data_IF_344320634873
#
_entry.id   IF_344320634873
#
_cell.length_a   1.000
_cell.length_b   1.000
_cell.length_c   1.000
_cell.angle_alpha   90.00
_cell.angle_beta   90.00
_cell.angle_gamma   90.00
#
_symmetry.space_group_name_H-M   'P 1'
#
loop_
_entity.id
_entity.type
_entity.pdbx_description
1 polymer ?
#
# COMPACT_ATOMS: atom_id res chain seq x y z
N UNK A 1 26.20 -4.43 -3.37
CA UNK A 1 26.21 -2.74 -4.03
C UNK A 1 27.30 -2.18 -4.03
N UNK A 2 26.87 -0.96 -5.43
CA UNK A 2 28.22 -0.59 -5.81
C UNK A 2 27.76 0.78 -5.76
N UNK A 3 28.01 1.71 -5.60
CA UNK A 3 27.68 3.41 -6.14
C UNK A 3 28.80 3.66 -7.28
N UNK A 4 28.39 3.55 -8.67
CA UNK A 4 29.24 3.86 -9.45
C UNK A 4 30.14 5.29 -9.60
N UNK A 5 28.94 6.18 -9.21
CA UNK A 5 29.14 7.59 -8.95
C UNK A 5 28.96 8.35 -7.72
N UNK A 6 30.17 9.57 -7.71
CA UNK A 6 29.98 10.20 -6.37
C UNK A 6 28.26 11.15 -6.45
N UNK A 7 28.18 10.34 -4.93
CA UNK A 7 26.62 11.66 -4.38
C UNK A 7 27.00 11.99 -3.61
N UNK A 8 28.06 12.60 -3.45
CA UNK A 8 28.77 13.38 -2.20
C UNK A 8 27.98 14.62 -2.64
N UNK A 9 27.42 15.06 -1.34
CA UNK A 9 26.28 16.32 -1.09
C UNK A 9 25.12 16.78 -1.83
N UNK A 10 24.71 15.27 -2.67
CA UNK A 10 23.48 15.18 -3.20
C UNK A 10 22.30 14.78 -2.33
N UNK A 11 21.18 15.30 -3.01
CA UNK A 11 19.74 14.87 -2.38
C UNK A 11 19.35 13.73 -3.42
N UNK A 12 19.28 12.69 -2.47
CA UNK A 12 19.30 11.11 -2.97
C UNK A 12 17.66 10.19 -3.23
N UNK A 13 17.59 10.38 -4.05
CA UNK A 13 16.01 9.57 -4.17
C UNK A 13 16.52 7.83 -4.35
N UNK A 14 16.11 7.08 -3.49
CA UNK A 14 16.17 5.83 -3.73
C UNK A 14 14.61 4.74 -3.75
N UNK A 15 14.35 4.18 -4.44
CA UNK A 15 13.11 3.80 -5.63
C UNK A 15 13.48 2.03 -5.39
N UNK A 16 13.14 1.35 -4.09
CA UNK A 16 12.75 -0.26 -3.76
C UNK A 16 11.58 -0.63 -3.56
N UNK A 17 10.84 -1.25 -4.37
CA UNK A 17 9.65 -2.07 -4.15
C UNK A 17 9.87 -3.48 -3.36
N UNK A 18 9.16 -3.00 -2.22
CA UNK A 18 9.83 -4.66 -1.17
C UNK A 18 8.22 -5.69 -1.08
N UNK A 19 7.78 -6.18 -2.51
CA UNK A 19 7.57 -7.36 -2.75
C UNK A 19 8.23 -8.54 -2.67
N UNK A 20 7.87 -9.89 -3.13
CA UNK A 20 8.46 -11.09 -3.21
C UNK A 20 9.47 -10.89 -3.84
N UNK A 21 10.56 -11.77 -3.84
CA UNK A 21 11.25 -11.92 -2.16
C UNK A 21 11.53 -10.76 -1.22
N UNK A 22 10.66 -10.85 -0.36
CA UNK A 22 10.36 -9.38 0.51
C UNK A 22 11.47 -8.95 1.56
N UNK A 23 12.12 -10.33 2.14
CA UNK A 23 13.41 -10.32 2.96
C UNK A 23 14.54 -9.61 2.35
N UNK A 24 14.90 -10.22 0.97
CA UNK A 24 16.26 -9.75 0.38
C UNK A 24 15.88 -8.58 -0.44
N UNK A 25 14.77 -8.43 -1.02
CA UNK A 25 14.71 -7.00 -1.33
C UNK A 25 14.42 -5.68 -0.14
N UNK A 26 14.16 -6.40 0.96
CA UNK A 26 14.25 -5.06 2.13
C UNK A 26 15.68 -4.79 2.39
N UNK A 27 16.35 -6.21 2.21
CA UNK A 27 18.03 -6.06 3.30
C UNK A 27 18.72 -5.51 1.88
N UNK A 28 18.26 -5.31 0.96
CA UNK A 28 18.92 -4.72 -0.20
C UNK A 28 18.72 -3.44 -0.39
N UNK A 29 17.59 -3.16 0.26
CA UNK A 29 17.13 -1.25 0.40
C UNK A 29 18.10 -0.59 1.95
N UNK A 30 18.28 -1.65 2.66
CA UNK A 30 19.06 -1.45 4.16
C UNK A 30 21.04 -1.17 3.72
N UNK A 31 21.17 -2.18 2.90
CA UNK A 31 22.72 -1.95 2.12
C UNK A 31 22.54 -1.19 1.30
N UNK A 32 21.49 -0.62 0.68
CA UNK A 32 22.03 0.47 -0.14
C UNK A 32 22.12 2.19 0.69
N UNK A 33 20.75 1.82 1.28
CA UNK A 33 20.71 3.56 2.65
C UNK A 33 22.07 3.54 3.04
N UNK A 34 23.17 2.27 3.44
CA UNK A 34 24.22 1.85 4.53
C UNK A 34 25.35 2.66 3.73
N UNK A 35 25.05 2.19 2.55
CA UNK A 35 26.21 2.66 1.22
C UNK A 35 26.07 4.28 0.84
N UNK A 36 24.76 4.51 1.04
CA UNK A 36 24.33 6.14 0.45
C UNK A 36 24.88 6.90 1.36
N UNK A 37 24.79 6.71 2.74
CA UNK A 37 25.00 6.93 4.27
C UNK A 37 26.60 7.61 3.71
N UNK A 38 27.32 6.33 3.98
CA UNK A 38 29.19 6.46 3.70
C UNK A 38 29.42 7.01 2.86
N UNK A 39 28.64 6.84 1.58
CA UNK A 39 29.29 8.47 0.25
C UNK A 39 28.77 8.96 1.13
N UNK A 40 28.42 9.86 1.75
CA UNK A 40 28.33 11.36 2.13
C UNK A 40 27.11 11.89 0.75
N UNK A 41 26.11 11.15 0.85
CA UNK A 41 24.81 12.07 0.36
C UNK A 41 24.49 13.40 1.76
N UNK A 42 24.16 14.61 1.22
CA UNK A 42 23.61 14.96 1.18
C UNK A 42 22.08 14.97 2.62
N UNK A 43 20.87 14.52 1.26
CA UNK A 43 19.97 13.81 1.77
C UNK A 43 19.38 12.31 1.40
N UNK A 44 18.86 11.42 1.88
CA UNK A 44 18.29 10.43 1.69
C UNK A 44 16.80 10.10 1.46
N UNK A 45 16.31 9.85 0.48
CA UNK A 45 14.71 9.91 0.42
C UNK A 45 14.20 8.50 0.21
N UNK A 46 13.57 7.79 0.60
CA UNK A 46 13.25 6.52 0.36
C UNK A 46 11.69 6.38 -0.26
N UNK A 47 11.61 6.19 -1.82
CA UNK A 47 10.58 5.67 -2.06
C UNK A 47 10.08 4.38 -2.08
N UNK A 48 8.99 3.86 -1.41
CA UNK A 48 8.62 2.22 -1.40
C UNK A 48 6.89 2.49 -2.10
N UNK A 49 7.07 2.07 -2.76
CA UNK A 49 5.97 1.95 -4.01
C UNK A 49 4.89 0.50 -3.43
N UNK A 50 5.85 -0.07 -2.96
CA UNK A 50 4.93 -1.23 -2.11
C UNK A 50 5.45 -1.51 -0.65
N UNK A 51 4.95 -1.74 0.68
CA UNK A 51 5.49 -1.60 1.84
C UNK A 51 5.06 -2.99 2.45
N UNK A 52 5.37 -4.18 2.56
CA UNK A 52 5.34 -5.30 2.40
C UNK A 52 5.17 -5.34 4.04
N UNK A 53 4.81 -6.06 4.88
CA UNK A 53 4.47 -6.34 6.21
C UNK A 53 3.41 -5.36 6.34
N UNK A 54 3.04 -4.38 6.18
CA UNK A 54 2.59 -3.50 6.74
C UNK A 54 1.03 -3.65 7.43
N UNK A 55 0.80 -4.83 6.79
CA UNK A 55 -0.80 -5.83 7.54
C UNK A 55 -0.44 -6.05 9.07
N UNK A 56 0.71 -6.62 9.39
CA UNK A 56 1.05 -6.49 11.28
C UNK A 56 1.31 -5.39 11.56
N UNK A 57 0.20 -4.47 11.50
CA UNK A 57 0.61 -2.76 12.36
C UNK A 57 0.22 -3.11 13.54
N UNK A 58 -0.69 -4.33 14.07
CA UNK A 58 -1.40 -4.30 15.32
C UNK A 58 -0.99 -5.91 15.92
N UNK A 59 -1.64 -6.20 16.95
CA UNK A 59 -1.32 -7.78 17.51
C UNK A 59 -2.69 -8.40 17.43
N UNK A 60 -3.08 -9.07 16.46
CA UNK A 60 -4.10 -9.77 17.01
C UNK A 60 -4.59 -10.83 17.49
N UNK A 61 -3.14 -11.58 17.90
CA UNK A 61 -3.32 -12.36 19.39
C UNK A 61 -2.42 -11.94 20.22
N UNK A 62 -2.44 -12.39 21.47
CA UNK A 62 -1.35 -12.22 22.49
C UNK A 62 0.24 -12.46 22.07
N UNK A 63 1.19 -12.30 22.52
CA UNK A 63 2.48 -12.31 22.00
C UNK A 63 3.28 -12.27 20.39
N UNK A 64 2.31 -11.97 19.67
CA UNK A 64 2.77 -11.62 18.10
C UNK A 64 3.27 -10.32 18.06
N UNK A 65 4.27 -9.71 17.39
CA UNK A 65 4.86 -8.76 16.79
C UNK A 65 3.89 -7.52 16.51
N UNK A 66 4.84 -6.43 16.43
CA UNK A 66 4.28 -5.37 15.50
C UNK A 66 5.47 -5.24 14.15
N UNK A 67 5.22 -6.28 12.98
CA UNK A 67 6.20 -6.05 12.38
C UNK A 67 6.28 -4.59 11.59
N UNK A 68 5.29 -3.94 11.42
CA UNK A 68 5.47 -2.80 10.41
C UNK A 68 6.09 -1.62 11.16
N UNK A 69 6.04 -2.03 12.72
CA UNK A 69 6.97 -0.90 13.57
C UNK A 69 8.20 -1.67 13.53
N UNK A 70 8.58 -2.89 13.80
CA UNK A 70 10.07 -3.44 13.61
C UNK A 70 10.77 -2.67 11.82
N UNK A 71 9.87 -3.13 10.82
CA UNK A 71 10.57 -2.41 9.72
C UNK A 71 10.88 -0.92 9.98
N UNK A 72 9.33 -0.08 10.18
CA UNK A 72 9.65 1.02 10.55
C UNK A 72 11.19 1.83 11.31
N UNK A 73 11.44 0.86 12.42
CA UNK A 73 12.52 1.39 13.16
C UNK A 73 13.70 0.87 12.58
N UNK A 74 13.89 -0.43 11.52
CA UNK A 74 14.95 -0.72 11.01
C UNK A 74 15.51 0.44 9.96
N UNK A 75 14.38 1.04 9.01
CA UNK A 75 14.54 1.72 7.93
C UNK A 75 14.85 3.74 8.64
N UNK A 76 14.68 3.16 10.23
CA UNK A 76 15.32 4.64 10.34
C UNK A 76 16.60 4.41 10.84
N UNK A 77 16.99 3.12 11.14
CA UNK A 77 18.35 2.90 11.81
C UNK A 77 19.58 3.28 10.84
N UNK A 78 19.45 3.64 9.44
CA UNK A 78 19.78 4.26 7.98
C UNK A 78 20.02 5.45 7.85
N UNK A 79 19.34 6.50 8.57
CA UNK A 79 19.51 7.66 9.07
C UNK A 79 18.79 8.37 7.68
N UNK A 80 17.92 7.92 7.00
CA UNK A 80 16.74 8.33 6.34
C UNK A 80 15.88 9.38 6.43
N UNK A 81 16.43 10.62 5.49
CA UNK A 81 15.56 11.57 6.29
C UNK A 81 14.13 11.93 5.53
N UNK A 82 13.75 11.14 4.80
CA UNK A 82 12.48 11.16 4.12
C UNK A 82 11.56 10.03 3.68
N UNK A 83 9.95 9.44 3.64
CA UNK A 83 9.95 8.11 3.25
C UNK A 83 8.94 8.35 2.81
N UNK A 84 8.61 8.51 1.10
CA UNK A 84 7.74 8.17 0.53
C UNK A 84 6.77 6.93 -0.14
N UNK A 85 5.57 6.67 0.41
CA UNK A 85 4.94 5.38 0.52
C UNK A 85 3.83 5.26 -0.23
N UNK A 86 3.29 4.14 -1.33
CA UNK A 86 2.52 4.13 -1.58
C UNK A 86 1.54 3.45 -1.14
N UNK A 87 0.30 3.55 -0.68
CA UNK A 87 -1.36 3.05 -0.53
C UNK A 87 -0.39 1.97 1.04
N UNK A 88 -0.37 2.62 1.99
CA UNK A 88 -0.45 1.64 2.94
C UNK A 88 -1.36 1.30 3.66
N UNK A 89 -0.91 -0.09 4.01
CA UNK A 89 -2.77 -0.70 4.34
C UNK A 89 -3.22 -0.04 5.30
N UNK A 90 -2.64 0.86 6.54
CA UNK A 90 -3.08 1.56 7.30
C UNK A 90 -2.66 3.16 7.46
N UNK A 91 -3.57 3.82 7.73
CA UNK A 91 -2.79 5.42 7.42
C UNK A 91 -2.02 5.80 8.58
N UNK A 92 -2.47 4.81 9.56
CA UNK A 92 -1.57 5.34 11.05
C UNK A 92 -0.04 4.76 11.09
N UNK A 93 0.28 3.73 10.54
CA UNK A 93 1.60 3.10 10.14
C UNK A 93 2.50 4.15 10.08
N UNK A 94 2.01 5.67 9.66
CA UNK A 94 3.08 7.38 9.25
C UNK A 94 2.86 7.39 10.78
N UNK A 95 2.57 7.62 11.48
CA UNK A 95 3.24 7.60 13.32
C UNK A 95 4.23 6.40 14.16
N UNK A 96 4.45 5.46 13.09
CA UNK A 96 5.71 4.61 13.41
C UNK A 96 7.15 5.29 12.61
N UNK A 97 6.74 6.28 12.24
CA UNK A 97 8.03 7.11 11.99
C UNK A 97 8.20 8.21 12.96
N UNK A 98 9.40 8.48 12.81
CA UNK A 98 10.23 9.61 14.02
C UNK A 98 10.70 11.05 12.76
N UNK A 99 10.35 10.44 11.31
CA UNK A 99 10.76 11.36 10.26
C UNK A 99 9.80 11.61 9.47
N UNK A 100 9.60 12.82 8.16
CA UNK A 100 8.28 13.13 7.49
C UNK A 100 8.14 11.82 6.73
N UNK A 101 6.69 11.10 6.74
CA UNK A 101 6.29 10.27 5.68
C UNK A 101 5.31 11.02 4.99
N UNK A 102 5.50 10.93 3.69
CA UNK A 102 4.37 11.06 2.46
C UNK A 102 3.67 10.07 1.77
N UNK A 103 2.32 9.60 2.77
CA UNK A 103 1.48 8.71 2.05
C UNK A 103 0.62 9.23 0.74
N UNK A 104 1.26 8.50 -0.46
CA UNK A 104 0.84 8.61 -1.28
C UNK A 104 -0.21 7.67 -1.46
N UNK A 105 -1.21 7.65 -2.59
CA UNK A 105 -2.72 6.76 -2.67
C UNK A 105 -2.58 7.16 -4.53
N UNK A 106 -2.69 5.83 -5.06
CA UNK A 106 -2.31 5.34 -6.49
C UNK A 106 -3.99 5.67 -6.61
N UNK A 107 -5.10 5.06 -5.98
CA UNK A 107 -6.63 5.62 -6.34
C UNK A 107 -7.02 6.31 -7.35
N UNK A 108 -6.58 7.78 -7.23
CA UNK A 108 -6.96 8.64 -7.94
C UNK A 108 -6.42 8.73 -9.72
N UNK A 109 -5.26 7.87 -9.25
CA UNK A 109 -4.74 7.45 -11.23
C UNK A 109 -5.05 6.47 -11.49
N UNK A 110 -5.39 5.28 -10.64
CA UNK A 110 -6.50 4.16 -11.08
C UNK A 110 -7.72 4.81 -11.57
N UNK A 111 -8.47 5.47 -10.92
CA UNK A 111 -9.81 6.23 -11.40
C UNK A 111 -9.45 6.63 -12.87
N UNK A 112 -8.76 7.67 -12.52
CA UNK A 112 -8.39 8.24 -14.21
C UNK A 112 -8.16 7.50 -15.39
N UNK A 113 -7.06 6.29 -15.31
CA UNK A 113 -7.42 5.50 -15.97
C UNK A 113 -8.52 4.82 -16.15
N UNK A 114 -9.14 4.30 -15.59
CA UNK A 114 -10.27 3.75 -15.91
C UNK A 114 -11.33 4.82 -16.91
N UNK A 115 -11.71 5.68 -16.02
CA UNK A 115 -12.50 6.89 -17.10
C UNK A 115 -12.15 7.04 -18.76
N UNK A 116 -10.35 7.39 -18.74
CA UNK A 116 -10.09 7.36 -19.80
C UNK A 116 -9.80 6.76 -20.70
N UNK A 117 -10.03 5.23 -20.46
CA UNK A 117 -9.91 4.04 -21.30
C UNK A 117 -11.84 3.74 -21.25
N UNK A 118 -12.43 3.81 -20.72
CA UNK A 118 -13.96 4.06 -20.89
C UNK A 118 -14.08 2.81 -20.35
N UNK A 119 -13.42 1.67 -19.32
CA UNK A 119 -13.98 0.51 -18.37
C UNK A 119 -14.94 1.08 -17.26
N UNK A 120 -14.70 2.43 -16.88
CA UNK A 120 -16.34 2.89 -16.10
C UNK A 120 -16.17 4.47 -16.39
N UNK A 121 -17.63 4.66 -16.07
CA UNK A 121 -18.17 6.13 -16.39
C UNK A 121 -18.83 6.70 -15.48
N UNK A 122 -19.01 8.17 -15.40
CA UNK A 122 -20.59 8.47 -14.46
C UNK A 122 -21.56 8.56 -14.35
N UNK A 123 -21.86 8.17 -15.63
CA UNK A 123 -23.20 7.86 -16.64
C UNK A 123 -23.72 6.23 -16.77
N UNK A 124 -23.01 5.52 -16.26
CA UNK A 124 -22.92 4.05 -16.42
C UNK A 124 -23.18 3.50 -14.90
N UNK A 125 -25.14 3.13 -15.04
CA UNK A 125 -25.68 2.53 -13.98
C UNK A 125 -25.35 0.99 -13.87
N UNK A 126 -24.52 0.81 -14.85
CA UNK A 126 -24.05 -1.09 -15.04
C UNK A 126 -22.19 -1.26 -14.52
N UNK A 127 -22.00 -0.32 -13.63
CA UNK A 127 -20.35 -0.62 -12.56
C UNK A 127 -21.01 -0.22 -11.57
N UNK A 128 -20.15 -1.53 -10.98
CA UNK A 128 -20.40 -1.46 -9.21
C UNK A 128 -18.73 -1.60 -9.03
N UNK A 129 -18.01 -1.32 -7.59
CA UNK A 129 -17.53 -1.40 -7.10
C UNK A 129 -17.51 -2.02 -5.95
N UNK A 130 -16.59 -3.20 -5.90
CA UNK A 130 -16.60 -4.55 -4.80
C UNK A 130 -15.52 -4.35 -4.09
N UNK A 131 -15.61 -4.67 -2.55
CA UNK A 131 -14.86 -5.10 -1.53
C UNK A 131 -14.88 -6.71 -1.37
N UNK A 132 -13.34 -6.63 -1.25
CA UNK A 132 -12.95 -8.75 -0.98
C UNK A 132 -13.79 -8.91 0.20
N UNK A 133 -13.97 -8.06 1.22
CA UNK A 133 -14.15 -8.04 3.04
C UNK A 133 -14.80 -6.74 3.24
N UNK A 134 -15.23 -7.14 4.38
CA UNK A 134 -15.75 -5.63 5.30
C UNK A 134 -14.41 -4.62 5.34
N UNK A 135 -13.60 -5.10 5.97
CA UNK A 135 -12.69 -4.26 5.81
C UNK A 135 -12.05 -3.10 4.52
N UNK A 136 -12.32 -3.35 3.91
CA UNK A 136 -12.14 -2.76 2.57
C UNK A 136 -13.30 -1.87 2.03
N UNK A 137 -14.02 -1.99 2.63
CA UNK A 137 -15.60 -1.10 2.85
C UNK A 137 -15.61 0.54 2.36
N UNK A 138 -14.68 1.03 3.33
CA UNK A 138 -14.47 2.16 3.10
C UNK A 138 -13.35 2.83 1.97
N UNK A 139 -12.13 1.76 1.47
CA UNK A 139 -11.62 1.71 0.00
C UNK A 139 -12.44 1.72 -1.16
N UNK A 140 -13.58 0.50 -1.46
CA UNK A 140 -14.56 0.29 -2.16
C UNK A 140 -15.26 1.73 -2.46
N UNK A 141 -16.29 2.58 -1.72
CA UNK A 141 -16.62 3.32 -1.47
C UNK A 141 -15.95 4.63 -2.09
N UNK A 142 -14.65 5.21 -1.50
CA UNK A 142 -14.10 6.33 -2.25
C UNK A 142 -13.64 5.93 -3.62
N UNK A 143 -13.57 4.86 -3.62
CA UNK A 143 -12.81 4.50 -5.26
C UNK A 143 -14.36 4.59 -5.95
N UNK A 144 -15.56 3.93 -5.85
CA UNK A 144 -16.78 3.95 -6.09
C UNK A 144 -17.10 5.68 -6.48
N UNK A 145 -16.77 6.14 -5.62
CA UNK A 145 -17.29 8.03 -6.31
C UNK A 145 -16.52 8.77 -6.97
N UNK A 146 -15.30 8.00 -7.66
CA UNK A 146 -14.87 8.53 -8.72
C UNK A 146 -15.86 8.76 -10.19
N UNK A 147 -16.76 7.33 -9.91
CA UNK A 147 -17.76 7.16 -10.75
C UNK A 147 -19.28 7.04 -10.85
N UNK A 148 -19.59 7.53 -9.62
CA UNK A 148 -21.03 7.37 -9.08
C UNK A 148 -21.28 6.26 -8.79
N UNK A 149 -20.66 4.67 -8.88
CA UNK A 149 -20.87 3.51 -8.80
C UNK A 149 -21.74 3.54 -7.14
N UNK A 150 -22.65 2.31 -7.33
CA UNK A 150 -22.64 1.62 -5.88
C UNK A 150 -21.62 0.57 -6.06
N UNK A 151 -21.38 0.17 -4.15
CA UNK A 151 -20.98 -0.55 -3.69
C UNK A 151 -21.12 -1.47 -3.09
N UNK A 152 -20.70 -3.18 -3.60
CA UNK A 152 -21.09 -4.40 -2.80
C UNK A 152 -19.98 -4.72 -2.28
N UNK A 153 -19.87 -6.12 -1.08
CA UNK A 153 -19.34 -6.27 -0.24
C UNK A 153 -19.32 -7.91 -0.23
N UNK A 154 -17.88 -8.52 -0.13
CA UNK A 154 -17.63 -10.37 -0.32
C UNK A 154 -18.20 -10.45 1.36
N UNK A 155 -19.49 -10.93 2.03
CA UNK A 155 -19.23 -11.30 3.69
C UNK A 155 -19.23 -12.44 3.88
N UNK A 156 -17.90 -12.47 4.54
CA UNK A 156 -16.51 -14.37 5.11
C UNK A 156 -17.71 -14.37 6.37
N UNK A 157 -18.39 -13.81 6.89
CA UNK A 157 -18.91 -14.26 8.07
C UNK A 157 -19.33 -15.85 8.01
N UNK A 158 -19.84 -16.37 6.91
CA UNK A 158 -19.87 -17.60 7.01
C UNK A 158 -18.79 -18.89 6.81
N UNK A 159 -17.37 -18.39 6.61
CA UNK A 159 -16.26 -19.06 6.29
C UNK A 159 -15.71 -19.73 7.91
N UNK A 160 -16.35 -19.64 9.37
CA UNK A 160 -16.10 -20.57 9.92
C UNK A 160 -16.54 -21.61 10.21
N UNK A 161 -17.63 -22.68 9.46
CA UNK A 161 -18.64 -23.34 9.30
C UNK A 161 -18.57 -23.65 8.36
N UNK A 162 -18.45 -23.68 6.79
CA UNK A 162 -18.30 -23.60 5.45
C UNK A 162 -17.37 -22.85 4.63
N UNK A 163 -15.96 -23.55 3.89
CA UNK A 163 -15.22 -22.39 3.10
C UNK A 163 -15.47 -22.08 2.00
N UNK A 164 -17.01 -22.44 1.79
CA UNK A 164 -17.19 -22.31 0.43
C UNK A 164 -18.59 -21.14 0.20
N UNK A 165 -19.36 -21.14 1.67
CA UNK A 165 -20.27 -19.89 1.59
C UNK A 165 -19.42 -18.51 1.81
N UNK A 166 -19.91 -17.51 0.91
CA UNK A 166 -19.54 -16.23 0.57
C UNK A 166 -20.89 -15.19 0.49
N UNK A 167 -21.16 -14.68 1.59
CA UNK A 167 -22.55 -14.00 0.91
C UNK A 167 -22.42 -12.48 0.12
N UNK A 168 -22.99 -12.15 -0.85
CA UNK A 168 -22.64 -10.90 -1.23
C UNK A 168 -23.45 -9.95 -0.54
N UNK A 169 -23.40 -9.15 -0.17
CA UNK A 169 -24.00 -7.76 0.06
C UNK A 169 -23.86 -6.66 -0.95
N UNK A 170 -25.15 -6.51 -1.48
CA UNK A 170 -24.87 -5.65 -2.37
C UNK A 170 -25.57 -6.33 -3.83
N UNK A 171 -26.22 -5.99 -4.86
CA UNK A 171 -26.17 -6.33 -6.33
C UNK A 171 -25.26 -5.74 -7.70
N UNK A 172 -25.03 -7.44 -8.02
CA UNK A 172 -23.71 -7.33 -9.01
C UNK A 172 -24.13 -8.13 -10.05
N UNK A 173 -25.55 -8.50 -10.06
CA UNK A 173 -25.91 -9.48 -11.45
C UNK A 173 -25.97 -8.81 -13.05
N UNK A 174 -25.45 -9.25 -13.42
CA UNK A 174 -25.36 -8.55 -14.90
C UNK A 174 -24.66 -7.16 -14.94
N UNK A 175 -23.48 -6.82 -13.86
CA UNK A 175 -22.44 -5.80 -13.56
C UNK A 175 -21.26 -5.39 -14.19
N UNK A 176 -20.53 -4.94 -14.60
CA UNK A 176 -19.21 -4.76 -14.54
C UNK A 176 -18.73 -4.82 -13.30
N UNK A 177 -18.00 -5.34 -12.90
CA UNK A 177 -17.47 -5.47 -11.45
C UNK A 177 -15.69 -4.78 -11.27
N UNK A 178 -15.73 -3.99 -11.06
CA UNK A 178 -13.99 -3.40 -10.34
C UNK A 178 -14.48 -3.67 -8.95
N UNK A 179 -12.87 -4.91 -8.34
CA UNK A 179 -12.55 -5.30 -7.48
C UNK A 179 -11.59 -4.39 -7.01
N UNK A 180 -11.65 -3.86 -5.96
CA UNK A 180 -10.57 -3.02 -5.11
C UNK A 180 -10.02 -3.53 -3.48
N UNK A 181 -8.86 -3.69 -3.42
CA UNK A 181 -7.78 -4.50 -2.76
C UNK A 181 -6.48 -3.56 -2.27
N UNK A 182 -6.21 -3.19 -0.87
CA UNK A 182 -4.65 -3.33 -0.92
C UNK A 182 -3.31 -3.88 -0.61
#
# INVERSE_FOLDING_TARGET
VNITESVRGCDVYVIQSIQDPVNENFMELMIVLDALHRASAHSVNVVIPYMAYSRQDTKNRSREPITAKLLANLLQLTDIDDLIAVDLHASQIQGFYNIPVDHLHAMPILAQYFLDNGIASKDDDDVVVVSPDHSGAKLARTFGSYFDAPIAIVDQRGARYDAEAHDMIGDVKDKTVIIVDD
#
